data_IF_098310755198
#
_entry.id   IF_098310755198
#
_cell.length_a   1.000
_cell.length_b   1.000
_cell.length_c   1.000
_cell.angle_alpha   90.00
_cell.angle_beta   90.00
_cell.angle_gamma   90.00
#
_symmetry.space_group_name_H-M   'P 1'
#
loop_
_entity.id
_entity.type
_entity.pdbx_description
1 polymer ?
#
# COMPACT_ATOMS: atom_id res chain seq x y z
N UNK A 1 -8.00 16.38 -3.62
CA UNK A 1 -7.62 15.06 -3.53
C UNK A 1 -7.23 14.67 -5.17
N UNK A 2 -6.11 14.01 -5.15
CA UNK A 2 -5.52 13.85 -6.57
C UNK A 2 -5.35 12.04 -6.87
N UNK A 3 -5.83 11.75 -7.81
CA UNK A 3 -5.95 10.82 -8.21
C UNK A 3 -4.76 9.61 -8.92
N UNK A 4 -3.80 8.63 -8.79
CA UNK A 4 -3.43 7.95 -8.95
C UNK A 4 -3.55 6.24 -9.55
N UNK A 5 -3.05 5.80 -10.69
CA UNK A 5 -3.36 5.05 -11.19
C UNK A 5 -1.94 4.06 -11.59
N UNK A 6 -2.18 2.73 -10.96
CA UNK A 6 -1.22 2.05 -10.03
C UNK A 6 -0.60 1.16 -11.53
N UNK A 7 0.95 0.54 -11.64
CA UNK A 7 0.93 -0.04 -12.88
C UNK A 7 -0.01 -1.61 -13.31
N UNK A 8 -0.48 -2.17 -11.65
CA UNK A 8 -1.65 -3.01 -12.17
C UNK A 8 -3.17 -2.90 -12.06
N UNK A 9 -3.06 -1.35 -12.55
CA UNK A 9 -4.66 -0.91 -12.60
C UNK A 9 -5.62 -0.15 -11.91
N UNK A 10 -5.05 -0.65 -10.53
CA UNK A 10 -5.21 0.39 -9.15
C UNK A 10 -5.64 1.69 -9.30
N UNK A 11 -6.50 2.27 -8.88
CA UNK A 11 -6.83 3.55 -8.97
C UNK A 11 -6.75 4.06 -6.86
N UNK A 12 -5.55 4.87 -7.02
CA UNK A 12 -5.38 5.46 -5.41
C UNK A 12 -5.65 6.66 -5.32
N UNK A 13 -7.03 7.33 -4.29
CA UNK A 13 -6.99 8.65 -3.86
C UNK A 13 -6.18 8.84 -3.09
N UNK A 14 -5.45 10.05 -3.40
CA UNK A 14 -3.88 11.32 -2.32
C UNK A 14 -4.67 12.43 -2.21
N UNK A 15 -4.95 12.64 -1.07
CA UNK A 15 -5.29 13.91 -0.24
C UNK A 15 -4.36 14.26 0.42
N UNK A 16 -3.87 15.75 0.50
CA UNK A 16 -3.74 16.29 1.81
C UNK A 16 -4.50 16.50 2.57
N UNK A 17 -4.63 15.97 3.78
CA UNK A 17 -5.97 16.79 4.99
C UNK A 17 -5.53 17.71 5.29
N UNK A 18 -4.54 17.69 6.54
CA UNK A 18 -4.06 19.04 6.99
C UNK A 18 -2.21 19.38 6.81
N UNK A 19 -2.36 20.85 7.48
CA UNK A 19 -0.78 21.20 7.15
C UNK A 19 0.67 20.42 7.07
N UNK A 20 -0.21 19.07 7.96
CA UNK A 20 1.22 18.11 8.31
C UNK A 20 1.11 16.61 7.83
N UNK A 21 0.42 16.51 7.13
CA UNK A 21 -0.30 15.18 7.29
C UNK A 21 -0.64 15.27 5.58
N UNK A 22 -0.53 13.40 4.74
CA UNK A 22 -1.08 13.02 3.60
C UNK A 22 -1.50 11.98 4.05
N UNK A 23 -3.32 11.55 3.16
CA UNK A 23 -3.76 11.00 3.71
C UNK A 23 -4.15 9.72 2.12
N UNK A 24 -3.50 8.50 2.18
CA UNK A 24 -4.27 8.01 1.20
C UNK A 24 -5.34 6.46 1.34
N UNK A 25 -6.02 6.81 0.60
CA UNK A 25 -7.62 6.01 0.42
C UNK A 25 -7.62 5.33 -0.60
N UNK A 26 -7.48 3.89 -0.53
CA UNK A 26 -7.75 2.46 -1.39
C UNK A 26 -8.82 1.91 -1.52
N UNK A 27 -9.73 1.90 -2.45
CA UNK A 27 -10.70 0.78 -2.22
C UNK A 27 -10.82 -0.72 -2.63
N UNK A 28 -9.41 -1.32 -2.13
CA UNK A 28 -10.31 -2.42 -2.12
C UNK A 28 -10.28 -3.23 -1.11
N UNK A 29 -11.67 -4.15 -0.74
CA UNK A 29 -12.39 -5.01 0.29
C UNK A 29 -11.72 -4.29 1.52
N UNK A 30 -11.00 -3.69 2.12
CA UNK A 30 -11.31 -3.08 3.37
C UNK A 30 -10.95 -1.21 2.88
N UNK A 31 -11.20 -0.51 3.48
CA UNK A 31 -10.98 1.20 3.53
C UNK A 31 -9.75 1.45 4.91
N UNK A 32 -8.33 1.39 3.93
CA UNK A 32 -6.99 1.82 4.50
C UNK A 32 -6.77 3.31 4.43
N UNK A 33 -6.59 3.42 5.38
CA UNK A 33 -5.93 5.09 5.87
C UNK A 33 -4.72 5.22 6.24
N UNK A 34 -3.85 5.38 5.10
CA UNK A 34 -2.39 5.82 5.58
C UNK A 34 -1.62 6.93 5.75
N UNK A 35 -1.80 7.47 6.94
CA UNK A 35 -1.15 8.56 7.06
C UNK A 35 0.49 9.01 7.07
N UNK A 36 0.79 9.83 6.65
CA UNK A 36 2.37 10.09 5.84
C UNK A 36 2.75 11.26 6.33
N UNK A 37 3.74 11.85 7.23
CA UNK A 37 4.30 12.82 7.00
C UNK A 37 4.73 14.34 5.73
N UNK A 38 3.78 15.42 5.87
CA UNK A 38 3.85 16.03 4.98
C UNK A 38 5.14 16.32 3.81
N UNK A 39 6.17 16.40 5.04
CA UNK A 39 7.48 16.26 4.19
C UNK A 39 8.10 15.85 2.97
N UNK A 40 7.15 14.11 2.88
CA UNK A 40 7.02 13.38 1.56
C UNK A 40 6.76 14.17 0.41
N UNK A 41 7.18 14.60 -0.32
CA UNK A 41 6.22 14.88 -1.89
C UNK A 41 5.47 13.73 -2.51
N UNK A 42 4.38 14.16 -3.01
CA UNK A 42 3.60 13.40 -3.51
C UNK A 42 4.13 12.54 -4.19
N UNK A 43 4.90 11.89 -4.95
CA UNK A 43 5.57 10.88 -5.44
C UNK A 43 6.61 10.09 -4.55
N UNK A 44 6.68 10.36 -3.31
CA UNK A 44 7.35 9.46 -2.35
C UNK A 44 6.13 9.01 -1.60
N UNK A 45 4.90 9.51 -1.41
CA UNK A 45 3.91 8.92 -1.10
C UNK A 45 3.27 7.75 -1.53
N UNK A 46 3.38 7.58 -3.18
CA UNK A 46 2.89 6.94 -3.97
C UNK A 46 4.18 5.95 -3.95
N UNK A 47 5.22 5.88 -3.68
CA UNK A 47 6.18 5.01 -3.72
C UNK A 47 6.34 3.95 -2.47
N UNK A 48 5.92 5.19 -1.31
CA UNK A 48 5.78 4.14 0.24
C UNK A 48 4.44 3.48 0.02
N UNK A 49 3.36 4.02 -0.27
CA UNK A 49 2.21 3.35 -1.03
C UNK A 49 2.26 2.04 -1.22
N UNK A 50 3.15 1.78 -2.60
CA UNK A 50 3.74 0.90 -3.13
C UNK A 50 4.00 -0.54 -2.93
N UNK A 51 5.11 0.09 -2.03
CA UNK A 51 6.03 -0.75 -0.70
C UNK A 51 5.08 -0.95 0.16
N UNK A 52 3.93 -0.27 0.02
CA UNK A 52 2.98 -1.32 1.81
C UNK A 52 1.95 -1.91 0.81
N UNK A 53 1.61 -2.02 -0.11
CA UNK A 53 0.72 -2.61 -0.95
C UNK A 53 1.31 -3.63 -1.65
N UNK A 54 2.13 -4.23 -2.32
CA UNK A 54 3.21 -4.78 -3.18
C UNK A 54 4.71 -5.42 -2.26
N UNK A 55 5.09 -4.91 -1.37
CA UNK A 55 6.23 -5.40 -0.31
C UNK A 55 7.17 -4.91 -1.58
N UNK A 56 8.54 -5.25 -1.27
CA UNK A 56 9.78 -4.61 -1.37
C UNK A 56 11.09 -5.36 -1.34
N UNK A 57 11.82 -5.56 -2.25
CA UNK A 57 13.16 -6.27 -2.04
C UNK A 57 13.87 -5.22 -1.52
N UNK A 58 14.28 -5.86 -0.04
CA UNK A 58 15.58 -5.40 1.14
C UNK A 58 16.71 -4.92 0.29
N UNK A 59 17.25 -3.95 -0.35
CA UNK A 59 18.37 -3.61 -1.53
C UNK A 59 19.91 -4.11 -0.37
N UNK A 60 19.98 -4.01 0.91
CA UNK A 60 20.87 -4.71 1.30
C UNK A 60 20.87 -6.00 1.97
N UNK A 61 20.07 -6.39 2.13
CA UNK A 61 19.65 -8.31 2.38
C UNK A 61 19.24 -8.97 1.32
N UNK A 62 18.70 -8.44 0.21
CA UNK A 62 18.07 -9.11 -0.78
C UNK A 62 16.45 -9.80 -0.82
N UNK A 63 15.67 -10.15 0.72
CA UNK A 63 14.89 -10.32 1.11
C UNK A 63 13.93 -9.39 0.68
N UNK A 64 12.46 -10.29 0.07
CA UNK A 64 11.91 -9.63 0.19
C UNK A 64 10.32 -9.10 1.08
N UNK A 65 10.50 -8.08 1.51
CA UNK A 65 9.42 -7.74 2.53
C UNK A 65 7.92 -7.79 1.66
N UNK A 66 7.10 -8.41 2.18
CA UNK A 66 5.96 -9.14 2.13
C UNK A 66 5.20 -7.44 2.06
N UNK A 67 4.67 -7.47 1.29
CA UNK A 67 3.34 -6.22 0.93
C UNK A 67 1.96 -6.48 1.94
N UNK A 68 0.94 -6.25 2.03
CA UNK A 68 -0.58 -6.13 2.48
C UNK A 68 -0.69 -7.03 1.35
N UNK A 69 -0.98 -6.85 0.44
CA UNK A 69 -1.46 -8.00 -0.73
C UNK A 69 -1.05 -9.66 -0.68
N UNK A 70 0.70 -9.59 -0.58
CA UNK A 70 1.23 -11.24 0.07
C UNK A 70 0.57 -11.30 1.24
N UNK A 71 0.29 -10.70 2.27
CA UNK A 71 -0.01 -10.58 3.40
C UNK A 71 -1.41 -11.58 3.44
N UNK A 72 -2.36 -10.56 2.78
CA UNK A 72 -3.52 -11.36 2.41
C UNK A 72 -3.57 -12.65 1.93
N UNK A 73 -2.65 -12.98 0.44
CA UNK A 73 -2.90 -13.88 0.14
C UNK A 73 -2.46 -15.24 0.65
N UNK A 74 -1.11 -15.26 1.44
CA UNK A 74 -0.86 -16.09 2.68
C UNK A 74 -2.16 -16.58 3.54
N UNK A 75 -2.60 -15.28 3.50
CA UNK A 75 -4.22 -15.65 4.70
C UNK A 75 -5.26 -16.66 4.43
N UNK A 76 -5.09 -16.44 2.98
CA UNK A 76 -6.18 -17.12 1.95
C UNK A 76 -6.19 -18.45 1.72
N UNK A 77 -4.62 -18.53 1.58
CA UNK A 77 -4.14 -19.46 1.15
C UNK A 77 -4.13 -20.84 2.34
N UNK A 78 -3.93 -20.47 3.52
CA UNK A 78 -4.00 -20.55 5.03
C UNK A 78 -5.29 -21.20 4.84
N UNK A 79 -5.96 -20.23 4.95
CA UNK A 79 -7.64 -20.86 5.37
C UNK A 79 -8.17 -21.52 4.60
N UNK A 80 -7.14 -21.93 3.04
CA UNK A 80 -7.56 -22.62 2.44
C UNK A 80 -7.60 -23.93 2.50
N UNK A 81 -6.38 -24.33 2.86
CA UNK A 81 -5.72 -25.46 3.59
C UNK A 81 -6.35 -26.02 4.98
N UNK A 82 -6.74 -25.08 5.53
CA UNK A 82 -7.81 -26.00 6.78
C UNK A 82 -9.11 -26.18 6.54
N UNK A 83 -9.67 -25.81 5.18
CA UNK A 83 -10.79 -26.17 4.95
C UNK A 83 -10.53 -27.41 3.96
N UNK A 84 -9.60 -28.65 3.78
CA UNK A 84 -9.39 -29.52 2.83
C UNK A 84 -8.81 -30.45 3.39
#
# INVERSE_FOLDING_TARGET
>A
MKEFTLPDGRVIKVGEFDADSIIVEFEEHVPHKLVFPKKLKPREVAEEVKKYLYGYDDPETGEHVDGYFDRIKKKKEREKEWWK
#
